data_IF_425637888947
#
_entry.id   IF_425637888947
#
_cell.length_a   1.000
_cell.length_b   1.000
_cell.length_c   1.000
_cell.angle_alpha   90.00
_cell.angle_beta   90.00
_cell.angle_gamma   90.00
#
_symmetry.space_group_name_H-M   'P 1'
#
loop_
_entity.id
_entity.type
_entity.pdbx_description
1 polymer ?
#
# COMPACT_ATOMS: atom_id res chain seq x y z
N UNK A 1 -17.41 27.68 0.17
CA UNK A 1 -18.65 27.38 -0.27
C UNK A 1 -20.26 27.03 0.35
N UNK A 2 -21.01 27.89 0.63
CA UNK A 2 -22.42 27.10 0.97
C UNK A 2 -23.45 26.83 -0.10
N UNK A 3 -23.44 25.75 -0.32
CA UNK A 3 -25.11 24.73 -0.74
C UNK A 3 -26.22 24.60 0.11
N UNK A 4 -26.90 24.83 -1.36
CA UNK A 4 -28.92 24.14 -0.35
C UNK A 4 -28.66 22.99 -0.50
N UNK A 5 -28.91 22.23 0.70
CA UNK A 5 -29.20 20.40 0.82
C UNK A 5 -29.39 19.59 -0.31
N UNK A 6 -30.65 20.24 -1.29
CA UNK A 6 -31.22 19.60 -2.02
C UNK A 6 -30.82 19.65 -3.34
N UNK A 7 -29.57 20.63 -3.55
CA UNK A 7 -29.17 21.13 -4.88
C UNK A 7 -27.85 20.29 -4.76
N UNK A 8 -27.24 19.56 -3.74
CA UNK A 8 -26.18 19.09 -3.77
C UNK A 8 -25.89 17.64 -5.09
N UNK A 9 -24.91 17.82 -4.96
CA UNK A 9 -24.57 16.73 -6.49
C UNK A 9 -25.18 15.05 -5.61
N UNK A 10 -25.52 15.03 -6.58
CA UNK A 10 -25.84 13.11 -6.46
C UNK A 10 -24.79 12.22 -6.63
N UNK A 11 -24.57 11.59 -5.24
CA UNK A 11 -23.39 10.77 -5.41
C UNK A 11 -23.35 9.89 -6.17
N UNK A 12 -22.26 9.65 -7.23
CA UNK A 12 -22.17 8.98 -8.20
C UNK A 12 -22.59 7.50 -7.64
N UNK A 13 -23.24 6.55 -7.93
CA UNK A 13 -23.49 5.12 -7.92
C UNK A 13 -22.07 3.68 -7.59
N UNK A 14 -21.40 4.57 -8.48
CA UNK A 14 -19.94 4.08 -8.61
C UNK A 14 -19.21 4.21 -7.24
N UNK A 15 -19.77 5.31 -6.30
CA UNK A 15 -19.10 5.37 -5.46
C UNK A 15 -19.46 4.54 -4.14
N UNK A 16 -19.90 3.45 -4.49
CA UNK A 16 -20.90 2.70 -3.40
C UNK A 16 -20.65 1.51 -3.67
N UNK A 17 -19.62 1.32 -4.61
CA UNK A 17 -18.72 -0.21 -5.05
C UNK A 17 -17.74 -0.64 -3.81
N UNK A 18 -17.55 -1.59 -3.36
CA UNK A 18 -16.62 -1.88 -2.19
C UNK A 18 -15.34 -1.54 -2.67
N UNK A 19 -14.84 -1.09 -3.83
CA UNK A 19 -14.06 -0.97 -4.16
C UNK A 19 -13.58 0.54 -4.80
N UNK A 20 -14.01 1.55 -4.82
CA UNK A 20 -14.18 2.75 -5.32
C UNK A 20 -13.19 3.95 -4.01
N UNK A 21 -12.43 4.78 -5.03
CA UNK A 21 -11.48 5.18 -4.04
C UNK A 21 -10.48 4.90 -4.31
N UNK A 22 -9.88 3.66 -4.52
CA UNK A 22 -8.65 3.33 -4.49
C UNK A 22 -7.57 4.49 -5.15
N UNK A 23 -6.83 5.03 -4.12
CA UNK A 23 -6.02 6.22 -4.47
C UNK A 23 -4.52 5.50 -5.15
N UNK A 24 -4.48 4.09 -5.80
CA UNK A 24 -3.33 3.89 -6.43
C UNK A 24 -4.15 3.32 -8.27
N UNK A 25 -3.01 4.26 -8.75
CA UNK A 25 -3.77 4.11 -10.38
C UNK A 25 -3.14 2.93 -10.96
N UNK A 26 -3.25 1.47 -11.24
CA UNK A 26 -3.07 0.54 -11.24
C UNK A 26 -2.20 0.09 -12.58
N UNK A 27 -2.53 1.18 -13.71
CA UNK A 27 -1.81 1.73 -14.95
C UNK A 27 -1.61 -0.40 -15.61
N UNK A 28 -2.29 -1.17 -15.53
CA UNK A 28 -1.91 -2.53 -15.39
C UNK A 28 -1.47 -3.06 -17.19
N UNK A 29 -2.35 -2.18 -18.13
CA UNK A 29 -2.27 -2.11 -19.60
C UNK A 29 -0.58 -1.36 -20.24
N UNK A 30 0.29 -0.87 -19.46
CA UNK A 30 1.01 0.05 -19.72
C UNK A 30 2.42 -0.99 -18.84
N UNK A 31 2.17 -2.02 -18.65
CA UNK A 31 3.11 -2.57 -17.60
C UNK A 31 4.22 -3.39 -18.10
N UNK A 32 5.31 -2.79 -18.10
CA UNK A 32 6.92 -3.49 -19.02
C UNK A 32 6.93 -4.60 -18.20
N UNK A 33 7.62 -5.51 -18.47
CA UNK A 33 8.29 -6.18 -17.89
C UNK A 33 9.56 -5.97 -16.81
N UNK A 34 10.11 -4.81 -17.20
CA UNK A 34 10.94 -3.72 -16.34
C UNK A 34 10.16 -2.68 -15.20
N UNK A 35 9.43 -2.78 -14.99
CA UNK A 35 8.13 -2.09 -14.56
C UNK A 35 8.51 -2.22 -12.64
N UNK A 36 9.12 -3.04 -12.23
CA UNK A 36 9.24 -3.46 -10.77
C UNK A 36 10.57 -2.34 -10.08
N UNK A 37 11.84 -2.88 -11.17
CA UNK A 37 12.83 -2.50 -11.35
C UNK A 37 13.27 -1.02 -11.52
N UNK A 38 12.08 -0.51 -12.55
CA UNK A 38 11.89 0.98 -12.31
C UNK A 38 11.30 1.74 -11.79
N UNK A 39 10.23 1.18 -11.31
CA UNK A 39 9.47 1.71 -9.58
C UNK A 39 10.11 1.97 -8.66
N UNK A 40 11.44 0.80 -8.37
CA UNK A 40 12.34 0.58 -7.36
C UNK A 40 13.50 1.80 -7.74
N UNK A 41 13.96 1.94 -8.41
CA UNK A 41 14.61 3.22 -8.79
C UNK A 41 14.28 4.88 -8.15
N UNK A 42 12.79 4.76 -8.39
CA UNK A 42 11.85 6.08 -7.59
C UNK A 42 12.52 6.08 -5.92
N UNK A 43 12.94 7.45 -5.63
CA UNK A 43 13.15 7.46 -4.16
C UNK A 43 11.77 7.40 -3.61
N UNK A 44 10.96 8.33 -4.23
CA UNK A 44 9.21 8.38 -3.74
C UNK A 44 8.72 7.17 -3.35
N UNK A 45 9.28 5.59 -4.19
CA UNK A 45 8.70 4.49 -3.70
C UNK A 45 8.16 3.84 -2.86
N UNK A 46 6.93 3.49 -2.55
CA UNK A 46 6.37 2.94 -1.11
C UNK A 46 6.13 2.12 -1.16
N UNK A 47 6.78 0.92 0.08
CA UNK A 47 6.41 -0.38 -0.20
C UNK A 47 4.93 -1.02 0.62
N UNK A 48 4.61 -1.72 0.71
CA UNK A 48 3.68 -2.77 1.85
C UNK A 48 4.27 -4.25 1.59
N UNK A 49 4.90 -4.23 2.94
CA UNK A 49 5.40 -4.94 3.23
C UNK A 49 4.60 -6.42 3.74
N UNK A 50 4.65 -7.63 3.27
CA UNK A 50 3.86 -8.74 3.42
C UNK A 50 4.73 -10.19 3.97
N UNK A 51 3.72 -11.12 4.52
CA UNK A 51 4.46 -11.97 5.13
C UNK A 51 3.18 -12.85 5.82
N UNK A 52 3.11 -14.62 5.03
CA UNK A 52 2.37 -14.93 5.84
C UNK A 52 0.08 -14.77 5.74
N UNK A 53 0.17 -13.90 4.44
CA UNK A 53 -1.21 -13.80 4.51
C UNK A 53 -1.67 -12.25 5.47
N UNK A 54 -0.60 -11.40 6.06
CA UNK A 54 -0.40 -10.39 6.65
C UNK A 54 0.31 -9.40 6.28
N UNK A 55 -0.54 -8.17 6.54
CA UNK A 55 0.41 -7.19 6.52
C UNK A 55 1.32 -6.41 7.12
N UNK A 56 2.36 -5.89 7.30
CA UNK A 56 3.06 -5.31 7.96
C UNK A 56 2.99 -3.90 8.19
N UNK A 57 2.55 -3.40 9.39
CA UNK A 57 2.16 -1.79 9.53
C UNK A 57 3.20 -1.77 10.61
N UNK A 58 3.91 -0.51 10.29
CA UNK A 58 4.54 0.54 11.34
C UNK A 58 3.34 1.12 12.74
N UNK A 59 3.09 1.07 14.04
CA UNK A 59 2.65 1.43 15.12
C UNK A 59 3.06 2.81 15.58
N UNK A 60 2.90 4.24 15.35
CA UNK A 60 3.75 4.99 15.99
C UNK A 60 2.75 6.17 16.26
N UNK A 61 2.72 6.13 17.54
CA UNK A 61 1.63 7.42 18.20
C UNK A 61 0.06 6.64 17.63
N UNK A 62 -0.29 5.70 18.15
CA UNK A 62 -1.82 5.05 17.94
C UNK A 62 -1.96 5.05 16.58
N UNK A 63 -1.43 5.26 15.54
CA UNK A 63 -1.54 5.63 14.08
C UNK A 63 -0.61 4.18 13.06
N UNK A 64 -1.69 3.50 12.51
CA UNK A 64 -1.05 2.53 11.37
C UNK A 64 -0.23 3.10 10.23
N UNK A 65 0.63 3.21 9.78
CA UNK A 65 1.57 3.27 8.94
C UNK A 65 1.97 2.01 8.06
N UNK A 66 1.36 1.96 6.58
CA UNK A 66 2.03 0.97 5.93
C UNK A 66 3.03 1.19 5.06
N UNK A 67 3.30 2.17 5.08
CA UNK A 67 4.43 2.55 4.13
C UNK A 67 5.84 2.39 4.40
N UNK A 68 6.94 1.56 3.57
CA UNK A 68 7.91 1.62 3.83
C UNK A 68 9.05 1.91 2.88
N UNK A 69 9.92 2.45 2.99
CA UNK A 69 11.19 2.49 2.36
C UNK A 69 11.92 1.49 2.01
N UNK A 70 12.34 1.43 0.80
CA UNK A 70 13.20 0.65 0.09
C UNK A 70 14.39 0.34 1.30
N UNK A 71 15.30 0.76 1.31
CA UNK A 71 15.89 1.31 3.03
C UNK A 71 15.75 0.78 4.09
N UNK A 72 14.71 0.85 4.52
CA UNK A 72 13.68 0.70 5.75
C UNK A 72 13.44 -0.45 5.66
N UNK A 73 12.84 -1.28 4.55
CA UNK A 73 12.54 -2.60 4.52
C UNK A 73 13.15 -3.48 4.03
N UNK A 74 15.21 -3.67 4.38
CA UNK A 74 16.32 -4.38 4.75
C UNK A 74 16.06 -5.13 5.83
N UNK A 75 15.32 -4.41 7.35
CA UNK A 75 15.26 -4.55 7.98
C UNK A 75 14.43 -5.79 7.88
N UNK A 76 13.36 -5.76 7.66
CA UNK A 76 12.41 -7.03 7.08
C UNK A 76 12.80 -8.37 6.18
N UNK A 77 13.88 -7.92 6.15
CA UNK A 77 14.66 -9.19 4.96
C UNK A 77 13.60 -8.98 3.69
N UNK A 78 13.12 -7.95 3.33
CA UNK A 78 12.12 -7.81 2.07
C UNK A 78 12.90 -7.93 1.05
N UNK A 79 12.19 -8.86 -0.39
CA UNK A 79 12.55 -9.64 -1.19
C UNK A 79 11.93 -8.49 -1.93
N UNK A 80 13.10 -7.50 -2.37
CA UNK A 80 12.75 -6.78 -3.77
C UNK A 80 12.58 -7.09 -4.45
N UNK A 81 13.39 -8.28 -5.72
CA UNK A 81 13.19 -8.73 -6.85
C UNK A 81 11.50 -9.49 -6.85
N UNK A 82 11.33 -9.92 -5.64
CA UNK A 82 9.81 -10.39 -5.72
C UNK A 82 8.35 -9.43 -5.69
N UNK A 83 9.05 -8.51 -5.51
CA UNK A 83 7.61 -7.44 -5.34
C UNK A 83 6.84 -6.92 -6.40
N UNK A 84 5.89 -6.89 -6.75
CA UNK A 84 4.36 -6.69 -7.47
C UNK A 84 4.30 -4.93 -7.38
N UNK A 85 4.42 -4.48 -8.64
CA UNK A 85 4.12 -3.16 -8.47
C UNK A 85 2.69 -3.31 -8.33
N UNK A 86 2.01 -2.42 -7.04
CA UNK A 86 0.41 -2.47 -7.51
C UNK A 86 -0.29 -0.92 -8.71
N UNK A 87 1.06 -0.06 -8.81
CA UNK A 87 0.55 1.15 -9.49
C UNK A 87 1.26 2.30 -8.79
N UNK A 88 0.48 3.54 -9.42
CA UNK A 88 1.08 4.81 -8.55
C UNK A 88 0.03 5.45 -7.84
N UNK A 89 0.65 6.77 -6.84
CA UNK A 89 -0.44 7.65 -5.80
C UNK A 89 0.17 8.94 -6.59
N UNK A 90 -0.49 9.74 -5.76
CA UNK A 90 0.00 11.16 -6.38
C UNK A 90 1.01 11.04 -5.44
N UNK A 91 1.98 10.36 -4.23
CA UNK A 91 3.28 10.25 -3.36
C UNK A 91 4.19 9.49 -4.32
N UNK A 92 4.12 8.82 -5.35
CA UNK A 92 4.76 8.12 -6.07
C UNK A 92 4.63 6.18 -6.61
N UNK A 93 5.49 5.69 -6.81
CA UNK A 93 4.76 4.33 -7.26
C UNK A 93 4.64 3.68 -5.96
N UNK A 94 3.82 2.77 -5.97
CA UNK A 94 3.24 1.50 -5.05
C UNK A 94 3.32 0.57 -4.99
N UNK A 95 4.40 -0.41 -4.47
CA UNK A 95 4.55 -2.10 -4.37
C UNK A 95 4.18 -3.00 -2.94
N UNK A 96 3.79 -4.01 -3.48
CA UNK A 96 3.73 -4.93 -2.32
C UNK A 96 4.78 -5.72 -2.38
N UNK A 97 5.84 -6.29 -1.66
CA UNK A 97 6.81 -6.53 -1.15
C UNK A 97 6.65 -8.06 0.13
N UNK A 98 7.23 -9.27 -0.49
CA UNK A 98 7.23 -10.40 0.49
C UNK A 98 8.25 -9.98 1.43
N UNK A 99 8.05 -10.25 3.18
CA UNK A 99 9.31 -9.62 3.56
C UNK A 99 9.38 -11.25 4.13
N UNK A 100 10.97 -11.40 4.95
CA UNK A 100 11.44 -12.62 5.05
C UNK A 100 11.15 -12.85 6.81
N UNK A 101 10.88 -11.65 7.72
CA UNK A 101 11.03 -12.14 8.69
C UNK A 101 9.69 -12.59 9.03
N UNK A 102 9.55 -13.33 9.98
CA UNK A 102 8.09 -14.30 10.23
C UNK A 102 7.00 -12.74 11.27
N UNK A 103 5.67 -13.06 11.05
CA UNK A 103 5.19 -11.89 12.22
C UNK A 103 5.27 -12.19 13.37
N UNK A 104 5.43 -13.47 14.10
CA UNK A 104 6.00 -13.56 15.84
C UNK A 104 7.34 -12.67 15.93
N UNK A 105 8.65 -12.47 15.11
CA UNK A 105 9.51 -11.96 15.52
C UNK A 105 9.60 -10.71 15.17
N UNK A 106 8.82 -9.74 15.22
CA UNK A 106 8.13 -8.50 14.16
C UNK A 106 8.40 -7.73 15.51
N UNK A 107 9.49 -6.27 15.47
CA UNK A 107 9.61 -5.09 16.64
C UNK A 107 8.39 -4.95 17.19
N UNK A 108 7.91 -4.64 18.28
CA UNK A 108 6.95 -4.07 18.82
C UNK A 108 6.76 -2.86 18.15
N UNK A 109 7.44 -2.20 17.67
CA UNK A 109 6.60 -0.89 16.92
C UNK A 109 6.11 -1.24 15.47
N UNK A 110 6.02 -2.77 14.99
CA UNK A 110 5.35 -3.04 14.01
C UNK A 110 4.27 -4.40 14.01
N UNK A 111 3.20 -4.14 13.63
CA UNK A 111 2.20 -5.30 13.50
C UNK A 111 1.84 -5.93 12.42
N UNK A 112 2.11 -7.07 12.85
CA UNK A 112 1.31 -8.06 10.99
C UNK A 112 -0.33 -8.49 11.21
N UNK A 113 -0.99 -7.94 10.56
CA UNK A 113 -2.59 -7.82 10.28
C UNK A 113 -2.78 -8.52 9.13
N UNK A 114 -3.93 -9.08 9.95
CA UNK A 114 -4.52 -10.16 8.28
C UNK A 114 -5.28 -9.12 7.36
N UNK A 115 -5.04 -9.52 5.84
CA UNK A 115 -5.96 -8.59 5.26
C UNK A 115 -7.60 -8.45 5.42
N UNK A 116 -8.22 -9.24 6.12
CA UNK A 116 -9.68 -9.02 6.13
C UNK A 116 -9.83 -7.53 7.31
N UNK A 117 -8.81 -7.88 8.54
CA UNK A 117 -9.23 -6.89 9.47
C UNK A 117 -8.21 -5.55 9.18
N UNK A 118 -7.45 -5.60 7.80
CA UNK A 118 -7.24 -4.09 7.06
C UNK A 118 -8.62 -3.28 7.13
N UNK A 119 -9.22 -3.70 6.21
CA UNK A 119 -10.51 -3.30 5.69
C UNK A 119 -11.59 -3.05 6.48
N UNK A 120 -11.85 -3.82 7.73
CA UNK A 120 -13.06 -3.37 8.37
C UNK A 120 -12.75 -2.41 9.88
#
# INVERSE_FOLDING_TARGET
MSFRLFDAPLREPSQFVGFAGNQIDRQSENRADDAVEKALADEAARLMLMHGGRLYLKLSEGKFDPWFAAAESQAFEASLDRGVLLGFSENGPVLAVPAGIEPENLPETVKAIDYRSVYM
#
